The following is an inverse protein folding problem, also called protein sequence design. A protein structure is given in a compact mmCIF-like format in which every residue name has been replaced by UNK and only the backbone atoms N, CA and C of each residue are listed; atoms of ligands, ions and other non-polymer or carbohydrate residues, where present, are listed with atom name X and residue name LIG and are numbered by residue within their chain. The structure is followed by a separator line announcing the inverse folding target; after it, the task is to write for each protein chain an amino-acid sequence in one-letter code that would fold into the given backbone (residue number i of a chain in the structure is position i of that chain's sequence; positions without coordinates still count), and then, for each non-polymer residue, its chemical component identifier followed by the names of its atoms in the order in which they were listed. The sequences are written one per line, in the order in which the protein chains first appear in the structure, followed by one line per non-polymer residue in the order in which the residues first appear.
data_IF_580470866411
#
_entry.id   IF_580470866411
#
_cell.length_a   1.000
_cell.length_b   1.000
_cell.length_c   1.000
_cell.angle_alpha   90.00
_cell.angle_beta   90.00
_cell.angle_gamma   90.00
#
_symmetry.space_group_name_H-M   'P 1'
#
loop_
_entity.id
_entity.type
_entity.pdbx_description
1 polymer ?
#
# COMPACT_ATOMS: atom_id res chain seq x y z
N UNK A 1 5.06 8.13 -5.43
CA UNK A 1 4.31 7.84 -4.50
C UNK A 1 5.16 7.07 -3.42
N UNK A 2 4.29 7.57 -2.26
CA UNK A 2 4.25 7.33 -0.82
C UNK A 2 4.29 5.77 -0.67
N UNK A 3 4.82 4.64 -0.10
CA UNK A 3 4.39 3.52 0.30
C UNK A 3 4.51 3.25 1.66
N UNK A 4 3.75 2.77 2.58
CA UNK A 4 3.22 2.25 3.50
C UNK A 4 3.62 0.55 3.92
N UNK A 5 4.16 0.05 4.61
CA UNK A 5 4.39 -1.80 5.41
C UNK A 5 3.53 -1.97 6.28
N UNK A 6 3.41 -2.81 6.13
CA UNK A 6 2.69 -3.36 7.30
C UNK A 6 2.53 -4.88 7.59
N UNK A 7 2.59 -5.61 8.60
CA UNK A 7 2.72 -6.88 9.35
C UNK A 7 3.80 -7.74 8.90
N UNK A 8 4.75 -7.25 7.98
CA UNK A 8 5.87 -8.15 7.79
C UNK A 8 7.15 -8.16 7.80
N UNK A 9 8.44 -8.67 7.21
CA UNK A 9 9.47 -8.31 7.59
C UNK A 9 10.00 -6.82 8.48
N UNK A 10 9.57 -5.96 7.26
CA UNK A 10 9.41 -4.38 7.63
C UNK A 10 8.00 -4.10 7.49
N UNK A 11 8.21 -3.33 8.89
CA UNK A 11 6.69 -3.28 9.72
C UNK A 11 6.73 -1.80 9.80
N UNK A 12 5.39 -1.36 10.04
CA UNK A 12 5.22 0.35 9.91
C UNK A 12 6.07 0.98 9.03
N UNK A 13 6.96 0.82 8.19
CA UNK A 13 7.82 1.80 7.44
C UNK A 13 7.30 2.33 6.22
N UNK A 14 7.39 3.60 6.00
CA UNK A 14 7.53 4.33 4.76
C UNK A 14 8.56 4.06 3.78
N UNK A 15 7.83 4.26 2.10
CA UNK A 15 9.18 4.24 1.22
C UNK A 15 8.48 5.29 0.16
N UNK A 16 9.20 5.50 -0.22
CA UNK A 16 9.44 6.14 -1.86
C UNK A 16 8.97 5.16 -2.71
N UNK A 17 7.91 5.16 -3.31
CA UNK A 17 7.86 4.09 -4.83
C UNK A 17 7.80 4.87 -6.03
N UNK A 18 8.32 4.76 -7.33
CA UNK A 18 8.48 5.95 -8.41
C UNK A 18 7.83 4.98 -8.92
N UNK A 19 6.71 4.00 -9.05
CA UNK A 19 6.54 3.01 -9.92
C UNK A 19 4.92 3.82 -10.26
N UNK A 20 4.22 3.71 -10.98
CA UNK A 20 3.40 4.13 -11.28
C UNK A 20 2.72 3.26 -12.81
N UNK A 21 1.15 2.18 -12.31
CA UNK A 21 0.47 2.09 -11.35
C UNK A 21 1.52 1.36 -10.40
N UNK A 22 1.45 1.64 -8.71
CA UNK A 22 1.98 0.68 -7.96
C UNK A 22 1.76 -1.02 -8.19
N UNK A 23 2.90 -1.42 -8.32
CA UNK A 23 2.92 -3.07 -8.28
C UNK A 23 2.47 -3.72 -7.84
N UNK A 24 1.54 -5.22 -7.69
CA UNK A 24 0.62 -5.85 -6.53
C UNK A 24 1.36 -6.97 -5.80
N UNK A 25 2.62 -6.74 -6.12
CA UNK A 25 3.70 -7.10 -5.02
C UNK A 25 5.03 -6.48 -4.78
N UNK A 26 5.54 -6.76 -3.48
CA UNK A 26 6.54 -6.09 -2.89
C UNK A 26 7.57 -7.19 -2.46
N UNK A 27 8.57 -6.84 -2.76
CA UNK A 27 8.82 -6.32 -4.08
C UNK A 27 8.47 -7.03 -5.51
N UNK A 28 8.89 -6.05 -6.35
CA UNK A 28 7.72 -7.39 -7.41
C UNK A 28 8.37 -8.43 -8.12
N UNK A 29 7.40 -9.35 -8.16
CA UNK A 29 8.00 -10.50 -8.50
C UNK A 29 8.95 -11.07 -9.96
N UNK A 30 9.73 -10.91 -8.95
CA UNK A 30 11.23 -11.47 -10.16
C UNK A 30 11.18 -12.91 -10.25
N UNK A 31 10.33 -14.10 -10.33
CA UNK A 31 9.99 -15.09 -10.91
C UNK A 31 10.34 -16.64 -9.94
N UNK A 32 10.77 -16.45 -8.57
CA UNK A 32 10.21 -17.94 -7.53
C UNK A 32 10.22 -17.52 -6.27
N UNK A 33 9.51 -16.46 -6.12
CA UNK A 33 9.31 -16.34 -4.32
C UNK A 33 7.80 -15.94 -4.15
N UNK A 34 7.28 -16.53 -3.21
CA UNK A 34 6.01 -15.95 -2.52
C UNK A 34 6.31 -14.22 -2.33
N UNK A 35 5.19 -13.53 -2.81
CA UNK A 35 5.79 -12.16 -2.37
C UNK A 35 5.91 -11.50 -1.15
N UNK A 36 6.09 -10.82 -0.49
CA UNK A 36 6.84 -10.62 1.23
C UNK A 36 5.14 -9.32 1.13
N UNK A 37 4.60 -8.82 0.64
CA UNK A 37 3.99 -7.93 0.98
C UNK A 37 2.64 -7.92 -0.29
N UNK A 38 1.74 -7.92 -0.57
CA UNK A 38 0.61 -8.07 -1.40
C UNK A 38 -0.27 -6.08 -1.04
N UNK A 39 -0.15 -5.47 -2.43
CA UNK A 39 -0.80 -4.26 -2.24
C UNK A 39 -2.61 -4.34 -1.74
N UNK A 40 -2.50 -3.89 -1.01
CA UNK A 40 -4.25 -3.83 -0.22
C UNK A 40 -4.77 -2.80 -0.47
N UNK A 41 -4.31 -1.48 -0.61
CA UNK A 41 -5.32 0.12 -1.01
C UNK A 41 -4.22 0.81 -1.72
N UNK A 42 -4.67 1.39 -2.49
CA UNK A 42 -4.07 2.66 -2.88
C UNK A 42 -5.04 3.96 -2.73
N UNK A 43 -4.05 5.19 -2.75
CA UNK A 43 -5.00 6.34 -2.17
C UNK A 43 -5.46 7.03 -3.76
N UNK A 44 -6.39 7.78 -4.14
CA UNK A 44 -6.20 8.47 -5.51
C UNK A 44 -6.62 9.89 -5.36
N UNK A 45 -5.54 10.72 -5.80
CA UNK A 45 -6.26 12.09 -5.51
C UNK A 45 -7.50 12.34 -6.44
N UNK A 46 -7.92 13.45 -6.57
CA UNK A 46 -9.22 13.66 -7.20
C UNK A 46 -9.19 13.80 -8.74
N UNK A 47 -7.79 13.70 -9.06
CA UNK A 47 -7.36 14.26 -10.37
C UNK A 47 -6.47 12.24 -11.11
N UNK A 48 -6.76 11.75 -10.42
CA UNK A 48 -6.97 10.65 -10.51
C UNK A 48 -5.59 10.07 -10.36
N UNK A 49 -3.97 10.94 -9.80
CA UNK A 49 -2.93 10.47 -9.49
C UNK A 49 -3.39 9.63 -8.41
N UNK A 50 -1.84 8.34 -8.02
CA UNK A 50 -1.97 7.52 -7.04
C UNK A 50 -0.99 8.34 -6.13
N UNK A 51 -1.20 9.24 -4.92
CA UNK A 51 -0.29 9.43 -3.95
C UNK A 51 -0.05 8.74 -3.08
N UNK A 52 -0.42 7.76 -2.63
CA UNK A 52 0.63 6.46 -1.70
C UNK A 52 -0.52 5.54 -1.68
N UNK A 53 0.56 4.16 -1.35
CA UNK A 53 -0.12 2.86 -1.87
C UNK A 53 -0.07 1.90 -0.65
N UNK A 54 -0.65 1.28 0.47
CA UNK A 54 -0.41 0.43 1.19
C UNK A 54 -0.19 -1.22 0.94
N UNK A 55 1.04 -1.47 1.56
CA UNK A 55 1.32 -3.44 1.20
C UNK A 55 1.42 -3.75 2.28
N UNK A 56 0.51 -4.97 2.87
CA UNK A 56 0.49 -5.53 3.74
C UNK A 56 1.42 -7.02 3.80
N UNK A 57 1.72 -7.96 4.86
CA UNK A 57 1.94 -9.15 4.60
C UNK A 57 0.89 -9.83 4.29
N UNK A 58 1.59 -11.19 3.69
CA UNK A 58 0.52 -11.66 2.22
C UNK A 58 -0.60 -12.73 3.31
N UNK A 59 -0.70 -12.64 4.58
CA UNK A 59 -1.58 -13.15 5.30
C UNK A 59 -2.67 -12.09 6.46
N UNK A 60 -2.08 -10.51 5.83
CA UNK A 60 -3.14 -9.74 6.47
C UNK A 60 -4.33 -9.69 6.17
N UNK A 61 -5.42 -9.38 6.40
CA UNK A 61 -6.42 -8.74 6.35
C UNK A 61 -6.86 -7.59 5.91
N UNK A 62 -7.65 -7.44 4.94
CA UNK A 62 -7.81 -5.75 4.38
C UNK A 62 -8.75 -4.83 5.19
N UNK A 63 -9.89 -5.12 6.17
CA UNK A 63 -10.10 -4.99 7.15
C UNK A 63 -9.17 -3.93 8.40
N UNK A 64 -8.11 -4.98 8.84
CA UNK A 64 -6.80 -4.64 9.70
C UNK A 64 -5.89 -3.34 8.89
N UNK A 65 -5.49 -3.87 7.39
CA UNK A 65 -4.91 -2.46 7.05
C UNK A 65 -5.93 -1.42 6.96
N UNK A 66 -7.04 -1.38 6.57
CA UNK A 66 -8.22 -0.18 6.81
C UNK A 66 -8.13 0.56 8.01
N UNK A 67 -8.67 -0.76 9.32
CA UNK A 67 -7.94 0.28 10.57
C UNK A 67 -6.68 0.96 10.31
N UNK A 68 -5.54 0.20 10.63
CA UNK A 68 -4.50 1.13 10.49
C UNK A 68 -4.03 2.07 9.67
N UNK A 69 -4.37 1.93 8.51
CA UNK A 69 -4.71 3.39 7.86
C UNK A 69 -5.51 4.50 8.11
N UNK A 70 -6.68 4.11 8.38
CA UNK A 70 -7.07 5.02 9.01
C UNK A 70 -7.08 5.32 10.54
N UNK A 71 -6.21 5.18 11.31
CA UNK A 71 -5.93 5.44 12.92
C UNK A 71 -4.77 6.11 12.23
N UNK A 72 -3.70 5.89 11.18
CA UNK A 72 -2.68 7.17 10.99
C UNK A 72 -3.20 8.11 9.94
N UNK A 73 -4.17 8.27 9.60
CA UNK A 73 -5.02 9.14 8.95
C UNK A 73 -4.21 9.67 7.57
N UNK A 74 -4.00 8.38 6.63
CA UNK A 74 -3.30 8.47 5.56
C UNK A 74 -3.77 8.86 4.41
N UNK A 75 -5.60 9.04 4.35
CA UNK A 75 -6.55 9.67 3.19
C UNK A 75 -5.71 10.88 3.37
N UNK A 76 -6.44 11.59 4.87
CA UNK A 76 -6.47 12.80 4.98
C UNK A 76 -4.84 12.98 4.70
N UNK A 77 -4.12 12.61 5.40
CA UNK A 77 -2.12 13.18 4.99
C UNK A 77 -1.95 13.56 3.63
N UNK A 78 -2.20 13.08 2.47
CA UNK A 78 -1.93 12.39 1.07
C UNK A 78 -3.03 13.55 0.44
N UNK A 79 -4.15 14.32 1.10
CA UNK A 79 -5.82 14.86 0.40
C UNK A 79 -6.08 13.51 -1.12
N UNK A 80 -6.04 12.06 -0.40
CA UNK A 80 -6.58 11.18 -1.48
C UNK A 80 -7.91 10.16 -0.74
N UNK A 81 -8.44 9.98 -1.38
CA UNK A 81 -9.51 8.74 -0.98
C UNK A 81 -8.89 7.15 -1.47
N UNK A 82 -9.30 6.45 -0.38
CA UNK A 82 -8.68 5.38 -0.30
C UNK A 82 -9.19 4.70 -1.13
N UNK A 83 -8.96 3.27 -2.02
CA UNK A 83 -9.29 2.74 -2.82
C UNK A 83 -8.74 1.21 -2.81
N UNK A 84 -9.57 0.17 -3.65
CA UNK A 84 -9.28 -1.36 -3.50
C UNK A 84 -8.18 -1.07 -4.51
N UNK A 85 -6.98 -1.80 -4.91
CA UNK A 85 -5.93 -1.78 -6.18
C UNK A 85 -6.75 -2.53 -7.41
N UNK A 86 -6.83 -2.22 -8.64
CA UNK A 86 -7.38 -2.55 -9.41
C UNK A 86 -6.91 -3.48 -10.24
#
# INVERSE_FOLDING_TARGET
MRALFVGGVVDNSEMDLDDTPPPMHYPENTGAGRPRYRLHQIGERGDGTVAYAVYGAPEMADDDITRITEERGYARRFSASPEAPR
#
